data_IF_724161554656
#
_entry.id   IF_724161554656
#
_cell.length_a   1.000
_cell.length_b   1.000
_cell.length_c   1.000
_cell.angle_alpha   90.00
_cell.angle_beta   90.00
_cell.angle_gamma   90.00
#
_symmetry.space_group_name_H-M   'P 1'
#
loop_
_entity.id
_entity.type
_entity.pdbx_description
1 polymer ?
2 non-polymer ?
3 non-polymer ?
4 non-polymer ?
5 water ?
#
# COMPACT_ATOMS: atom_id res chain seq x y z
N UNK A 45 15.64 -5.71 -4.99
CA UNK A 45 15.14 -4.36 -4.60
C UNK A 45 13.63 -4.27 -4.97
N UNK A 46 12.72 -4.71 -4.10
CA UNK A 46 11.33 -4.67 -4.44
C UNK A 46 10.82 -3.23 -4.30
N UNK A 47 9.72 -2.90 -4.93
CA UNK A 47 9.05 -1.63 -4.75
C UNK A 47 8.17 -1.66 -3.54
N UNK A 48 8.34 -0.70 -2.64
CA UNK A 48 7.49 -0.53 -1.46
C UNK A 48 6.54 0.66 -1.74
N UNK A 49 5.27 0.56 -1.37
CA UNK A 49 4.66 -0.55 -0.70
C UNK A 49 4.53 -1.80 -1.52
N UNK A 50 4.77 -2.93 -0.90
CA UNK A 50 4.78 -4.16 -1.68
C UNK A 50 3.65 -5.04 -1.17
N UNK A 51 2.90 -5.65 -2.05
CA UNK A 51 1.82 -6.51 -1.71
C UNK A 51 2.10 -7.97 -2.07
N UNK A 52 2.13 -8.90 -1.12
CA UNK A 52 2.49 -10.32 -1.30
C UNK A 52 1.17 -11.07 -1.23
N UNK A 53 0.48 -11.33 -2.39
CA UNK A 53 -0.68 -12.23 -2.29
C UNK A 53 -0.27 -13.60 -1.74
N UNK A 54 -1.15 -14.23 -0.95
CA UNK A 54 -0.98 -15.49 -0.31
C UNK A 54 -1.94 -16.47 -0.94
N UNK A 55 -1.57 -17.04 -2.11
CA UNK A 55 -2.51 -17.85 -2.86
C UNK A 55 -3.03 -18.94 -1.95
N UNK A 56 -4.26 -19.18 -1.99
CA UNK A 56 -4.82 -20.17 -1.15
C UNK A 56 -5.20 -19.67 0.21
N UNK A 57 -4.74 -18.50 0.66
CA UNK A 57 -5.16 -17.92 1.97
C UNK A 57 -4.21 -18.40 3.08
N UNK A 58 -4.22 -17.65 4.19
CA UNK A 58 -3.43 -17.99 5.40
C UNK A 58 -3.98 -19.31 5.93
N UNK A 59 -3.06 -20.17 6.35
CA UNK A 59 -3.42 -21.40 7.08
C UNK A 59 -2.39 -21.53 8.19
N UNK A 60 -2.66 -22.29 9.23
CA UNK A 60 -1.60 -22.65 10.21
C UNK A 60 -0.46 -23.37 9.55
N UNK A 61 0.73 -23.04 10.01
CA UNK A 61 2.02 -23.54 9.52
C UNK A 61 2.52 -22.80 8.36
N UNK A 62 1.83 -21.75 7.86
CA UNK A 62 2.39 -20.80 6.93
C UNK A 62 3.47 -19.97 7.62
N UNK A 63 4.59 -19.86 6.97
CA UNK A 63 5.70 -19.05 7.43
C UNK A 63 6.00 -18.04 6.39
N UNK A 64 5.99 -16.77 6.83
CA UNK A 64 6.31 -15.64 5.91
C UNK A 64 7.72 -15.10 6.35
N UNK A 65 8.59 -14.79 5.37
CA UNK A 65 9.89 -14.22 5.70
C UNK A 65 10.06 -12.90 4.89
N UNK A 66 10.42 -11.84 5.62
CA UNK A 66 10.68 -10.52 4.98
C UNK A 66 12.10 -10.15 5.30
N UNK A 67 12.89 -9.75 4.31
CA UNK A 67 14.22 -9.29 4.49
C UNK A 67 14.38 -7.92 3.94
N UNK A 68 15.14 -7.08 4.65
CA UNK A 68 15.43 -5.72 4.10
C UNK A 68 16.31 -4.97 4.99
N UNK A 69 16.43 -3.66 4.73
CA UNK A 69 17.21 -2.76 5.53
C UNK A 69 16.32 -1.60 5.94
N UNK A 70 16.39 -1.21 7.21
CA UNK A 70 15.69 -0.01 7.68
C UNK A 70 16.34 1.24 7.13
N UNK A 71 15.55 2.15 6.56
CA UNK A 71 16.18 3.39 6.04
C UNK A 71 16.79 4.18 7.23
N UNK A 72 17.80 5.05 6.90
CA UNK A 72 18.57 5.67 8.02
C UNK A 72 17.84 6.67 8.87
N UNK A 73 16.82 7.22 8.31
CA UNK A 73 16.00 8.18 9.04
C UNK A 73 14.57 7.70 9.16
N UNK A 74 14.43 6.35 9.28
CA UNK A 74 13.12 5.69 9.31
C UNK A 74 12.24 6.27 10.43
N UNK A 75 10.97 6.38 10.11
CA UNK A 75 9.94 6.71 11.04
C UNK A 75 9.01 5.56 11.36
N UNK A 76 8.71 4.70 10.40
CA UNK A 76 7.65 3.71 10.58
C UNK A 76 7.84 2.60 9.59
N UNK A 77 7.34 1.44 9.99
CA UNK A 77 7.20 0.24 9.13
C UNK A 77 5.82 -0.30 9.41
N UNK A 78 5.21 -0.95 8.43
CA UNK A 78 3.96 -1.66 8.76
C UNK A 78 3.89 -2.94 7.95
N UNK A 79 3.48 -4.00 8.60
CA UNK A 79 3.07 -5.25 7.88
C UNK A 79 1.60 -5.37 8.11
N UNK A 80 0.79 -5.58 7.12
CA UNK A 80 -0.67 -5.68 7.22
C UNK A 80 -1.21 -6.94 6.61
N UNK A 81 -1.62 -7.93 7.40
CA UNK A 81 -2.29 -9.09 6.90
C UNK A 81 -3.73 -8.72 6.61
N UNK A 82 -4.11 -8.76 5.34
CA UNK A 82 -5.37 -8.19 4.88
C UNK A 82 -6.40 -9.19 4.59
N UNK A 83 -7.61 -8.86 4.98
CA UNK A 83 -8.82 -9.70 4.72
C UNK A 83 -9.87 -8.80 4.19
N UNK A 84 -9.94 -8.76 2.85
CA UNK A 84 -11.05 -7.93 2.31
C UNK A 84 -10.67 -6.51 2.67
N UNK A 85 -11.59 -5.74 3.29
CA UNK A 85 -11.28 -4.30 3.56
C UNK A 85 -10.68 -4.10 4.96
N UNK A 86 -10.44 -5.20 5.60
CA UNK A 86 -9.92 -5.20 6.94
C UNK A 86 -8.46 -5.60 7.01
N UNK A 87 -7.90 -5.21 8.19
CA UNK A 87 -6.55 -5.66 8.51
C UNK A 87 -6.61 -6.59 9.70
N UNK A 88 -6.44 -7.90 9.44
CA UNK A 88 -6.48 -8.89 10.50
C UNK A 88 -5.34 -8.66 11.51
N UNK A 89 -4.17 -8.33 11.04
CA UNK A 89 -3.00 -8.14 11.93
C UNK A 89 -2.13 -7.08 11.32
N UNK A 90 -2.01 -5.97 11.96
CA UNK A 90 -1.14 -4.88 11.68
C UNK A 90 -0.02 -4.89 12.67
N UNK A 91 1.22 -4.96 12.17
CA UNK A 91 2.43 -4.95 12.94
C UNK A 91 3.21 -3.68 12.60
N UNK A 92 3.34 -2.76 13.54
CA UNK A 92 3.77 -1.42 13.20
C UNK A 92 4.85 -0.89 14.12
N UNK A 93 6.12 -1.18 13.84
CA UNK A 93 7.24 -0.48 14.48
C UNK A 93 7.21 1.00 14.19
N UNK A 94 7.23 1.79 15.27
CA UNK A 94 7.26 3.29 15.17
C UNK A 94 8.57 3.68 15.82
N UNK A 95 9.38 4.39 15.01
CA UNK A 95 10.73 4.79 15.45
C UNK A 95 10.73 6.04 16.18
N UNK A 96 9.67 6.80 16.11
CA UNK A 96 9.65 8.20 16.64
C UNK A 96 8.23 8.50 16.99
N UNK A 97 7.63 7.68 17.86
CA UNK A 97 6.31 8.02 18.36
C UNK A 97 6.58 8.92 19.61
N UNK A 98 6.56 10.25 19.38
CA UNK A 98 6.98 11.20 20.41
C UNK A 98 8.32 10.88 20.99
N UNK A 99 9.32 10.67 20.12
CA UNK A 99 10.66 10.46 20.54
C UNK A 99 10.88 9.24 21.42
N UNK A 100 10.05 8.18 21.17
CA UNK A 100 10.22 6.86 21.76
C UNK A 100 9.99 5.87 20.61
N UNK A 101 10.62 4.72 20.81
CA UNK A 101 10.47 3.61 19.83
C UNK A 101 9.51 2.65 20.45
N UNK A 102 8.53 2.19 19.68
CA UNK A 102 7.50 1.27 20.17
C UNK A 102 7.02 0.39 19.02
N UNK A 103 6.58 -0.81 19.34
CA UNK A 103 5.89 -1.60 18.34
C UNK A 103 4.42 -1.60 18.70
N UNK A 104 3.56 -1.23 17.77
CA UNK A 104 2.09 -1.25 17.96
C UNK A 104 1.52 -2.35 17.08
N UNK A 105 0.66 -3.18 17.66
CA UNK A 105 -0.05 -4.13 16.86
C UNK A 105 -1.56 -3.96 17.06
N UNK A 106 -2.35 -4.18 16.02
CA UNK A 106 -3.79 -4.01 16.14
C UNK A 106 -4.44 -4.69 14.96
N UNK A 107 -5.77 -4.58 14.91
CA UNK A 107 -6.69 -5.05 13.90
C UNK A 107 -7.63 -3.92 13.46
N UNK A 108 -7.86 -3.81 12.18
CA UNK A 108 -8.78 -2.80 11.61
C UNK A 108 -9.97 -3.57 11.02
N UNK A 109 -11.13 -3.27 11.56
CA UNK A 109 -12.37 -3.90 11.05
C UNK A 109 -13.38 -2.77 10.75
N UNK A 110 -13.93 -2.81 9.51
CA UNK A 110 -14.82 -1.75 9.00
C UNK A 110 -14.23 -0.41 9.31
N UNK A 111 -12.97 -0.23 9.01
CA UNK A 111 -12.30 1.00 9.09
C UNK A 111 -12.14 1.48 10.56
N UNK A 112 -12.34 0.64 11.57
CA UNK A 112 -12.09 1.04 12.96
C UNK A 112 -10.94 0.21 13.52
N UNK A 113 -9.94 0.86 14.04
CA UNK A 113 -8.89 0.19 14.80
C UNK A 113 -9.41 -0.31 16.12
N UNK A 114 -8.92 -1.38 16.62
CA UNK A 114 -9.33 -1.96 17.85
C UNK A 114 -8.36 -1.66 18.99
N UNK A 115 -8.30 -2.61 19.94
CA UNK A 115 -7.41 -2.52 21.08
C UNK A 115 -5.92 -2.56 20.63
N UNK A 116 -5.16 -1.57 21.07
CA UNK A 116 -3.71 -1.58 20.72
C UNK A 116 -2.93 -2.51 21.62
N UNK A 117 -2.02 -3.28 21.02
CA UNK A 117 -1.02 -4.03 21.80
C UNK A 117 0.29 -3.38 21.60
N UNK A 118 0.92 -2.86 22.62
CA UNK A 118 2.15 -2.06 22.52
C UNK A 118 3.25 -2.73 23.22
N UNK A 119 4.46 -2.63 22.69
CA UNK A 119 5.60 -3.07 23.44
C UNK A 119 6.80 -2.31 23.15
N UNK A 120 7.68 -2.31 24.14
CA UNK A 120 8.87 -1.48 24.08
C UNK A 120 10.09 -2.23 23.54
N UNK A 121 10.12 -3.55 23.57
CA UNK A 121 11.27 -4.26 23.02
C UNK A 121 11.28 -4.06 21.52
N UNK A 122 12.34 -3.43 21.04
CA UNK A 122 12.32 -2.85 19.75
C UNK A 122 13.55 -3.28 19.00
N UNK A 123 13.50 -4.24 18.09
CA UNK A 123 14.73 -4.85 17.62
C UNK A 123 15.28 -4.16 16.35
N UNK A 124 14.56 -3.31 15.73
CA UNK A 124 15.00 -2.64 14.48
C UNK A 124 16.01 -1.54 14.79
N UNK A 125 16.89 -1.31 13.81
CA UNK A 125 17.93 -0.28 13.94
C UNK A 125 18.00 0.45 12.63
N UNK A 126 17.87 1.80 12.72
CA UNK A 126 17.91 2.61 11.53
C UNK A 126 19.20 2.38 10.76
N UNK A 127 19.00 2.20 9.44
CA UNK A 127 20.03 1.98 8.46
C UNK A 127 20.60 0.62 8.53
N UNK A 128 20.03 -0.36 9.28
CA UNK A 128 20.59 -1.70 9.43
C UNK A 128 19.66 -2.77 8.90
N UNK A 129 20.24 -3.89 8.45
CA UNK A 129 19.40 -5.02 7.89
C UNK A 129 18.57 -5.65 9.01
N UNK A 130 17.42 -6.15 8.57
CA UNK A 130 16.52 -6.89 9.46
C UNK A 130 15.96 -8.07 8.74
N UNK A 131 15.47 -9.01 9.56
CA UNK A 131 14.72 -10.21 9.11
C UNK A 131 13.48 -10.30 9.96
N UNK A 132 12.32 -10.34 9.33
CA UNK A 132 11.06 -10.62 10.07
C UNK A 132 10.48 -11.94 9.57
N UNK A 133 10.15 -12.82 10.53
CA UNK A 133 9.41 -14.05 10.14
C UNK A 133 8.16 -14.08 10.89
N UNK A 134 7.07 -14.44 10.26
CA UNK A 134 5.76 -14.57 10.90
C UNK A 134 5.29 -16.00 10.70
N UNK A 135 5.02 -16.71 11.77
CA UNK A 135 4.53 -18.08 11.71
C UNK A 135 3.07 -18.08 12.18
N UNK A 136 2.18 -18.61 11.34
CA UNK A 136 0.79 -18.69 11.67
C UNK A 136 0.52 -19.93 12.50
N UNK A 137 0.01 -19.77 13.64
CA UNK A 137 -0.43 -20.87 14.52
C UNK A 137 -1.93 -20.79 14.66
N UNK A 138 -2.59 -21.85 15.18
CA UNK A 138 -4.03 -21.81 15.29
C UNK A 138 -4.60 -20.68 16.14
N UNK A 139 -3.86 -20.28 17.15
CA UNK A 139 -4.33 -19.33 18.12
C UNK A 139 -3.74 -17.89 17.95
N UNK A 140 -2.66 -17.79 17.24
CA UNK A 140 -1.94 -16.49 17.19
C UNK A 140 -1.00 -16.50 16.02
N UNK A 141 -0.55 -15.32 15.66
CA UNK A 141 0.68 -15.19 14.85
C UNK A 141 1.88 -15.10 15.79
N UNK A 142 2.94 -15.79 15.46
CA UNK A 142 4.24 -15.61 16.11
C UNK A 142 5.09 -14.75 15.23
N UNK A 143 5.79 -13.80 15.83
CA UNK A 143 6.70 -12.94 15.10
C UNK A 143 8.11 -13.06 15.68
N UNK A 144 9.04 -13.37 14.82
CA UNK A 144 10.45 -13.38 15.20
C UNK A 144 11.15 -12.34 14.39
N UNK A 145 12.07 -11.59 15.01
CA UNK A 145 12.91 -10.65 14.28
C UNK A 145 14.36 -11.01 14.54
N UNK A 146 15.10 -11.11 13.42
CA UNK A 146 16.55 -11.43 13.52
C UNK A 146 16.73 -12.73 14.23
N UNK A 147 15.81 -13.71 13.94
CA UNK A 147 15.82 -15.04 14.52
C UNK A 147 15.36 -15.17 15.92
N UNK A 148 15.01 -14.11 16.61
CA UNK A 148 14.62 -14.15 18.02
C UNK A 148 13.15 -13.92 18.10
N UNK A 149 12.51 -14.63 19.01
CA UNK A 149 11.09 -14.43 19.21
C UNK A 149 10.86 -13.03 19.69
N UNK A 150 9.91 -12.37 19.09
CA UNK A 150 9.56 -10.99 19.46
C UNK A 150 8.21 -10.95 20.18
N UNK A 151 7.15 -11.40 19.55
CA UNK A 151 5.81 -11.26 20.14
C UNK A 151 4.89 -12.30 19.53
N UNK A 152 3.77 -12.47 20.19
CA UNK A 152 2.61 -13.17 19.66
C UNK A 152 1.46 -12.24 19.54
N UNK A 153 0.61 -12.42 18.55
CA UNK A 153 -0.61 -11.63 18.36
C UNK A 153 -1.79 -12.59 18.23
N UNK A 154 -2.61 -12.62 19.25
CA UNK A 154 -3.75 -13.55 19.23
C UNK A 154 -4.73 -13.17 18.16
N UNK A 155 -5.23 -14.18 17.44
CA UNK A 155 -6.19 -13.88 16.36
C UNK A 155 -7.43 -13.20 16.84
N UNK A 156 -7.81 -12.14 16.18
CA UNK A 156 -9.09 -11.45 16.38
C UNK A 156 -9.99 -11.74 15.21
N UNK A 157 -9.48 -11.73 14.03
CA UNK A 157 -10.18 -12.22 12.80
C UNK A 157 -9.95 -13.69 12.74
N UNK A 158 -11.02 -14.43 13.03
CA UNK A 158 -10.93 -15.86 13.21
C UNK A 158 -10.96 -16.60 11.88
N UNK A 159 -11.50 -15.97 10.87
CA UNK A 159 -11.58 -16.60 9.54
C UNK A 159 -10.22 -16.57 8.79
N UNK A 160 -9.31 -17.38 9.35
CA UNK A 160 -7.90 -17.26 8.92
C UNK A 160 -7.74 -17.40 7.43
N UNK A 161 -8.48 -18.30 6.83
CA UNK A 161 -8.22 -18.54 5.43
C UNK A 161 -8.76 -17.45 4.50
N UNK A 162 -9.49 -16.48 5.05
CA UNK A 162 -9.88 -15.29 4.26
C UNK A 162 -8.81 -14.24 4.26
N UNK A 163 -7.73 -14.44 5.01
CA UNK A 163 -6.62 -13.47 4.98
C UNK A 163 -5.84 -13.83 3.72
N UNK A 164 -5.80 -12.96 2.72
CA UNK A 164 -5.40 -13.29 1.36
C UNK A 164 -4.11 -12.64 0.93
N UNK A 165 -3.54 -11.70 1.70
CA UNK A 165 -2.41 -10.96 1.19
C UNK A 165 -1.70 -10.32 2.38
N UNK A 166 -0.43 -10.03 2.21
CA UNK A 166 0.32 -9.26 3.18
C UNK A 166 0.84 -8.04 2.52
N UNK A 167 0.53 -6.86 3.06
CA UNK A 167 1.14 -5.61 2.63
C UNK A 167 2.33 -5.28 3.46
N UNK A 168 3.36 -4.76 2.82
CA UNK A 168 4.60 -4.38 3.49
C UNK A 168 4.89 -2.96 3.12
N UNK A 169 4.89 -2.04 4.07
CA UNK A 169 5.09 -0.65 3.76
C UNK A 169 5.94 0.03 4.79
N UNK A 170 6.36 1.22 4.42
CA UNK A 170 7.18 2.07 5.29
C UNK A 170 8.61 2.24 4.89
N UNK A 171 9.43 2.61 5.88
CA UNK A 171 10.70 3.25 5.58
C UNK A 171 11.80 2.20 5.61
N UNK A 172 11.70 1.37 4.57
CA UNK A 172 12.61 0.25 4.33
C UNK A 172 13.06 0.15 2.90
N UNK A 173 14.20 -0.47 2.74
CA UNK A 173 14.58 -1.02 1.46
C UNK A 173 14.25 -2.50 1.55
N UNK A 174 13.29 -2.98 0.79
CA UNK A 174 12.80 -4.35 0.88
C UNK A 174 13.56 -5.22 -0.08
N UNK A 175 14.24 -6.23 0.47
CA UNK A 175 15.03 -7.17 -0.37
C UNK A 175 14.26 -8.36 -0.77
N UNK A 176 13.48 -8.96 0.16
CA UNK A 176 12.70 -10.18 -0.15
C UNK A 176 11.49 -10.29 0.65
N UNK A 177 10.47 -10.91 0.06
CA UNK A 177 9.20 -11.19 0.78
C UNK A 177 8.71 -12.51 0.17
N UNK A 178 8.47 -13.48 1.01
CA UNK A 178 8.07 -14.81 0.57
C UNK A 178 7.29 -15.54 1.65
N UNK A 179 6.64 -16.64 1.24
CA UNK A 179 5.88 -17.51 2.09
C UNK A 179 6.15 -18.97 1.72
N UNK A 180 5.96 -19.81 2.73
CA UNK A 180 6.01 -21.26 2.49
C UNK A 180 5.23 -21.94 3.56
N UNK A 181 5.17 -23.28 3.53
CA UNK A 181 4.60 -24.05 4.63
C UNK A 181 5.65 -24.85 5.31
N UNK A 182 5.64 -24.90 6.61
CA UNK A 182 6.60 -25.71 7.37
C UNK A 182 5.99 -26.87 8.05
N UNK B 45 -12.88 -9.72 -11.82
CA UNK B 45 -12.65 -9.28 -10.43
C UNK B 45 -11.14 -9.38 -10.06
N UNK B 46 -10.40 -8.28 -10.18
CA UNK B 46 -8.95 -8.31 -9.98
C UNK B 46 -8.68 -8.10 -8.53
N UNK B 47 -7.54 -8.60 -8.08
CA UNK B 47 -7.13 -8.46 -6.70
C UNK B 47 -6.60 -7.05 -6.50
N UNK B 48 -7.07 -6.41 -5.44
CA UNK B 48 -6.60 -5.06 -5.00
C UNK B 48 -5.84 -5.18 -3.65
N UNK B 49 -4.70 -4.53 -3.45
CA UNK B 49 -4.04 -3.68 -4.40
C UNK B 49 -3.56 -4.41 -5.61
N UNK B 50 -3.61 -3.78 -6.77
CA UNK B 50 -3.36 -4.41 -8.02
C UNK B 50 -2.14 -3.73 -8.62
N UNK B 51 -1.20 -4.51 -9.08
CA UNK B 51 0.02 -4.00 -9.63
C UNK B 51 -0.04 -4.11 -11.14
N UNK B 52 0.00 -2.99 -11.85
CA UNK B 52 0.02 -2.95 -13.31
C UNK B 52 1.41 -2.62 -13.80
N UNK B 53 2.34 -3.65 -13.92
CA UNK B 53 3.65 -3.34 -14.53
C UNK B 53 3.50 -2.75 -15.95
N UNK B 54 4.33 -1.74 -16.24
CA UNK B 54 4.41 -1.07 -17.52
C UNK B 54 5.70 -1.48 -18.11
N UNK B 55 5.67 -2.51 -19.04
CA UNK B 55 6.89 -3.31 -19.36
C UNK B 55 8.02 -2.50 -19.99
N UNK B 56 7.63 -1.53 -20.78
CA UNK B 56 8.59 -0.73 -21.47
C UNK B 56 8.76 0.63 -20.85
N UNK B 57 8.05 0.85 -19.72
CA UNK B 57 8.05 2.11 -18.94
C UNK B 57 7.08 3.18 -19.52
N UNK B 58 6.74 4.24 -18.77
CA UNK B 58 5.85 5.29 -19.27
C UNK B 58 6.52 5.98 -20.42
N UNK B 59 5.71 6.36 -21.42
CA UNK B 59 6.12 7.15 -22.53
C UNK B 59 4.95 8.08 -22.91
N UNK B 60 5.18 9.25 -23.47
CA UNK B 60 4.05 10.13 -23.96
C UNK B 60 3.25 9.37 -24.97
N UNK B 61 1.94 9.58 -24.94
CA UNK B 61 0.96 8.87 -25.70
C UNK B 61 0.47 7.63 -25.11
N UNK B 62 1.02 7.12 -24.00
CA UNK B 62 0.46 6.04 -23.27
C UNK B 62 -0.91 6.44 -22.69
N UNK B 63 -1.87 5.61 -22.84
CA UNK B 63 -3.22 5.80 -22.36
C UNK B 63 -3.55 4.61 -21.48
N UNK B 64 -3.81 4.86 -20.20
CA UNK B 64 -4.18 3.87 -19.20
C UNK B 64 -5.65 3.93 -18.92
N UNK B 65 -6.37 2.82 -18.84
CA UNK B 65 -7.78 2.82 -18.57
C UNK B 65 -8.03 1.87 -17.36
N UNK B 66 -8.72 2.37 -16.32
CA UNK B 66 -9.07 1.59 -15.14
C UNK B 66 -10.56 1.61 -15.00
N UNK B 67 -11.20 0.43 -14.89
CA UNK B 67 -12.65 0.35 -14.73
C UNK B 67 -12.87 -0.36 -13.43
N UNK B 68 -13.82 0.12 -12.68
CA UNK B 68 -14.17 -0.60 -11.42
C UNK B 68 -15.39 0.01 -10.82
N UNK B 69 -15.68 -0.42 -9.59
CA UNK B 69 -16.75 0.13 -8.80
C UNK B 69 -16.23 0.56 -7.46
N UNK B 70 -16.65 1.72 -6.98
CA UNK B 70 -16.32 2.16 -5.64
C UNK B 70 -17.04 1.28 -4.58
N UNK B 71 -16.34 0.79 -3.60
CA UNK B 71 -16.99 0.00 -2.55
C UNK B 71 -18.00 0.88 -1.81
N UNK B 72 -19.03 0.25 -1.17
CA UNK B 72 -20.06 1.00 -0.59
C UNK B 72 -19.69 1.97 0.55
N UNK B 73 -18.74 1.50 1.36
CA UNK B 73 -18.22 2.25 2.46
C UNK B 73 -16.83 2.83 2.21
N UNK B 74 -16.51 3.12 0.94
CA UNK B 74 -15.15 3.55 0.58
C UNK B 74 -14.71 4.79 1.39
N UNK B 75 -13.44 4.68 1.71
CA UNK B 75 -12.70 5.78 2.32
C UNK B 75 -11.67 6.43 1.49
N UNK B 76 -11.01 5.65 0.69
CA UNK B 76 -9.83 6.12 -0.05
C UNK B 76 -9.57 5.27 -1.26
N UNK B 77 -8.98 5.84 -2.32
CA UNK B 77 -8.51 5.16 -3.48
C UNK B 77 -7.17 5.75 -3.83
N UNK B 78 -6.28 4.98 -4.33
CA UNK B 78 -5.00 5.57 -4.81
C UNK B 78 -4.54 4.93 -6.08
N UNK B 79 -4.04 5.73 -7.03
CA UNK B 79 -3.26 5.29 -8.18
C UNK B 79 -1.84 5.83 -7.98
N UNK B 80 -0.82 5.00 -8.09
CA UNK B 80 0.58 5.37 -7.88
C UNK B 80 1.46 4.98 -9.02
N UNK B 81 1.94 5.95 -9.76
CA UNK B 81 2.92 5.74 -10.83
C UNK B 81 4.26 5.71 -10.15
N UNK B 82 4.99 4.57 -10.18
CA UNK B 82 6.21 4.46 -9.37
C UNK B 82 7.47 4.34 -10.16
N UNK B 83 8.48 5.08 -9.71
CA UNK B 83 9.88 4.96 -10.17
C UNK B 83 10.71 4.49 -9.02
N UNK B 84 10.99 3.17 -8.94
CA UNK B 84 11.50 2.61 -7.65
C UNK B 84 10.55 2.89 -6.52
N UNK B 85 10.99 3.26 -5.31
CA UNK B 85 10.15 3.55 -4.19
C UNK B 85 9.64 4.99 -4.26
N UNK B 86 10.05 5.72 -5.31
CA UNK B 86 9.47 7.04 -5.52
C UNK B 86 8.13 6.91 -6.17
N UNK B 87 7.26 7.87 -5.91
CA UNK B 87 5.92 7.91 -6.54
C UNK B 87 5.93 9.17 -7.43
N UNK B 88 6.06 8.97 -8.69
CA UNK B 88 6.02 10.09 -9.62
C UNK B 88 4.70 10.80 -9.59
N UNK B 89 3.60 10.07 -9.50
CA UNK B 89 2.27 10.69 -9.52
C UNK B 89 1.35 9.82 -8.66
N UNK B 90 0.90 10.36 -7.58
CA UNK B 90 -0.09 9.76 -6.66
C UNK B 90 -1.37 10.51 -6.87
N UNK B 91 -2.44 9.80 -7.21
CA UNK B 91 -3.76 10.34 -7.45
C UNK B 91 -4.68 9.69 -6.42
N UNK B 92 -5.19 10.47 -5.47
CA UNK B 92 -5.77 9.95 -4.22
C UNK B 92 -7.09 10.59 -3.88
N UNK B 93 -8.22 10.03 -4.43
CA UNK B 93 -9.55 10.39 -3.96
C UNK B 93 -9.76 9.99 -2.48
N UNK B 94 -10.13 10.95 -1.68
CA UNK B 94 -10.42 10.74 -0.27
C UNK B 94 -11.87 11.06 -0.04
N UNK B 95 -12.59 10.06 0.45
CA UNK B 95 -14.05 10.21 0.65
C UNK B 95 -14.41 10.83 1.93
N UNK B 96 -13.50 10.89 2.89
CA UNK B 96 -13.86 11.30 4.20
C UNK B 96 -12.62 11.81 4.88
N UNK B 97 -12.00 12.80 4.24
CA UNK B 97 -10.94 13.54 4.89
C UNK B 97 -11.69 14.57 5.74
N UNK B 98 -12.09 14.18 6.97
CA UNK B 98 -12.82 15.07 7.94
C UNK B 98 -14.16 15.45 7.37
N UNK B 99 -14.90 14.42 6.91
CA UNK B 99 -16.26 14.54 6.49
C UNK B 99 -16.37 15.47 5.29
N UNK B 100 -15.24 15.59 4.53
CA UNK B 100 -15.19 16.12 3.13
C UNK B 100 -14.56 15.09 2.12
N UNK B 101 -15.07 15.25 0.91
CA UNK B 101 -14.50 14.61 -0.29
C UNK B 101 -13.53 15.50 -1.06
N UNK B 102 -12.33 14.99 -1.36
CA UNK B 102 -11.28 15.79 -2.01
C UNK B 102 -10.46 14.82 -2.81
N UNK B 103 -9.90 15.34 -3.89
CA UNK B 103 -8.87 14.59 -4.61
C UNK B 103 -7.54 15.21 -4.26
N UNK B 104 -6.57 14.42 -3.81
CA UNK B 104 -5.22 14.90 -3.49
C UNK B 104 -4.27 14.22 -4.44
N UNK B 105 -3.39 15.06 -5.05
CA UNK B 105 -2.33 14.54 -5.93
C UNK B 105 -0.98 15.00 -5.41
N UNK B 106 0.06 14.19 -5.55
CA UNK B 106 1.38 14.56 -5.06
C UNK B 106 2.38 13.60 -5.67
N UNK B 107 3.63 13.87 -5.28
CA UNK B 107 4.83 13.07 -5.65
C UNK B 107 5.55 12.75 -4.31
N UNK B 108 6.08 11.55 -4.26
CA UNK B 108 6.89 11.08 -3.12
C UNK B 108 8.32 10.83 -3.59
N UNK B 109 9.28 11.58 -3.11
CA UNK B 109 10.67 11.49 -3.43
C UNK B 109 11.52 11.24 -2.21
N UNK B 110 12.28 10.13 -2.22
CA UNK B 110 12.96 9.73 -0.86
C UNK B 110 12.09 9.66 0.40
N UNK B 111 10.92 9.08 0.26
CA UNK B 111 9.99 8.92 1.31
C UNK B 111 9.47 10.23 1.88
N UNK B 112 9.60 11.31 1.06
CA UNK B 112 9.03 12.61 1.48
C UNK B 112 7.95 13.03 0.43
N UNK B 113 6.73 13.22 0.88
CA UNK B 113 5.70 13.81 -0.04
C UNK B 113 6.05 15.27 -0.31
N UNK B 114 5.70 15.82 -1.48
CA UNK B 114 5.98 17.16 -1.84
C UNK B 114 4.71 18.00 -1.65
N UNK B 115 4.60 19.02 -2.49
CA UNK B 115 3.49 19.92 -2.48
C UNK B 115 2.19 19.19 -2.91
N UNK B 116 1.13 19.32 -2.12
CA UNK B 116 -0.15 18.72 -2.47
C UNK B 116 -0.88 19.54 -3.48
N UNK B 117 -1.53 18.90 -4.47
CA UNK B 117 -2.47 19.55 -5.36
C UNK B 117 -3.82 18.99 -5.03
N UNK B 118 -4.74 19.84 -4.60
CA UNK B 118 -6.08 19.42 -4.04
C UNK B 118 -7.12 19.92 -4.93
N UNK B 119 -8.18 19.19 -5.09
CA UNK B 119 -9.35 19.80 -5.64
C UNK B 119 -10.59 19.17 -5.19
N UNK B 120 -11.64 19.97 -5.32
CA UNK B 120 -12.92 19.62 -4.73
C UNK B 120 -13.83 18.96 -5.69
N UNK B 121 -13.73 19.10 -6.98
CA UNK B 121 -14.58 18.36 -7.93
C UNK B 121 -14.27 16.91 -7.82
N UNK B 122 -15.33 16.15 -7.45
CA UNK B 122 -15.11 14.76 -6.97
C UNK B 122 -16.09 13.87 -7.68
N UNK B 123 -15.67 13.13 -8.70
CA UNK B 123 -16.62 12.46 -9.57
C UNK B 123 -17.01 11.08 -9.06
N UNK B 124 -16.31 10.49 -8.11
CA UNK B 124 -16.60 9.14 -7.62
C UNK B 124 -17.83 9.10 -6.67
N UNK B 125 -18.53 7.99 -6.71
CA UNK B 125 -19.70 7.79 -5.89
C UNK B 125 -19.65 6.39 -5.29
N UNK B 126 -19.91 6.38 -4.00
CA UNK B 126 -19.84 5.19 -3.19
C UNK B 126 -20.78 4.19 -3.79
N UNK B 127 -20.27 2.99 -4.03
CA UNK B 127 -21.06 1.91 -4.56
C UNK B 127 -21.31 1.89 -6.01
N UNK B 128 -20.75 2.87 -6.74
CA UNK B 128 -21.05 3.08 -8.17
C UNK B 128 -19.86 2.89 -9.18
N UNK B 129 -20.13 2.46 -10.40
CA UNK B 129 -19.03 2.19 -11.34
C UNK B 129 -18.30 3.50 -11.69
N UNK B 130 -17.04 3.39 -12.05
CA UNK B 130 -16.28 4.54 -12.50
C UNK B 130 -15.37 4.04 -13.60
N UNK B 131 -14.86 5.06 -14.36
CA UNK B 131 -13.80 4.88 -15.37
C UNK B 131 -12.74 5.94 -15.12
N UNK B 132 -11.49 5.54 -14.98
CA UNK B 132 -10.37 6.56 -14.88
C UNK B 132 -9.52 6.33 -16.14
N UNK B 133 -9.17 7.40 -16.83
CA UNK B 133 -8.21 7.32 -17.92
C UNK B 133 -7.13 8.29 -17.61
N UNK B 134 -5.86 7.83 -17.83
CA UNK B 134 -4.72 8.67 -17.71
C UNK B 134 -4.00 8.74 -19.05
N UNK B 135 -3.79 9.90 -19.58
CA UNK B 135 -3.07 10.09 -20.83
C UNK B 135 -1.79 10.80 -20.51
N UNK B 136 -0.65 10.18 -20.86
CA UNK B 136 0.66 10.76 -20.62
C UNK B 136 1.03 11.70 -21.70
N UNK B 137 1.27 12.95 -21.40
CA UNK B 137 1.74 13.95 -22.33
C UNK B 137 3.16 14.30 -21.94
N UNK B 138 3.92 15.01 -22.83
CA UNK B 138 5.34 15.36 -22.50
C UNK B 138 5.48 16.10 -21.21
N UNK B 139 4.54 16.99 -20.87
CA UNK B 139 4.72 17.85 -19.74
C UNK B 139 3.82 17.54 -18.54
N UNK B 140 2.83 16.69 -18.74
CA UNK B 140 1.87 16.41 -17.65
C UNK B 140 1.18 15.10 -17.88
N UNK B 141 0.58 14.56 -16.82
CA UNK B 141 -0.50 13.57 -16.98
C UNK B 141 -1.81 14.28 -17.11
N UNK B 142 -2.69 13.80 -17.94
CA UNK B 142 -4.08 14.19 -18.01
C UNK B 142 -4.92 13.11 -17.46
N UNK B 143 -5.87 13.45 -16.58
CA UNK B 143 -6.75 12.46 -16.03
C UNK B 143 -8.20 12.80 -16.35
N UNK B 144 -8.91 11.84 -16.88
CA UNK B 144 -10.34 11.97 -17.17
C UNK B 144 -11.06 10.90 -16.40
N UNK B 145 -12.17 11.27 -15.77
CA UNK B 145 -12.98 10.26 -14.99
C UNK B 145 -14.36 10.28 -15.61
N UNK B 146 -14.86 9.13 -15.97
CA UNK B 146 -16.21 9.01 -16.55
C UNK B 146 -16.28 9.84 -17.80
N UNK B 147 -15.21 9.82 -18.61
CA UNK B 147 -15.06 10.50 -19.89
C UNK B 147 -14.91 11.98 -19.78
N UNK B 148 -14.91 12.60 -18.62
CA UNK B 148 -14.82 14.04 -18.44
C UNK B 148 -13.45 14.37 -17.92
N UNK B 149 -12.87 15.47 -18.43
CA UNK B 149 -11.54 15.91 -17.97
C UNK B 149 -11.65 16.25 -16.50
N UNK B 150 -10.76 15.72 -15.70
CA UNK B 150 -10.73 16.00 -14.28
C UNK B 150 -9.57 16.92 -13.96
N UNK B 151 -8.34 16.59 -14.27
CA UNK B 151 -7.22 17.40 -13.82
C UNK B 151 -6.01 17.05 -14.69
N UNK B 152 -5.06 17.96 -14.62
CA UNK B 152 -3.72 17.69 -15.15
C UNK B 152 -2.74 17.74 -14.00
N UNK B 153 -1.70 16.91 -14.05
CA UNK B 153 -0.62 16.87 -13.07
C UNK B 153 0.72 17.07 -13.73
N UNK B 154 1.34 18.21 -13.57
CA UNK B 154 2.64 18.50 -14.23
C UNK B 154 3.68 17.57 -13.72
N UNK B 155 4.50 17.05 -14.67
CA UNK B 155 5.55 16.08 -14.23
C UNK B 155 6.56 16.77 -13.29
N UNK B 156 6.80 16.13 -12.16
CA UNK B 156 7.88 16.51 -11.25
C UNK B 156 9.04 15.53 -11.40
N UNK B 157 8.75 14.24 -11.50
CA UNK B 157 9.73 13.21 -11.93
C UNK B 157 9.85 13.26 -13.40
N UNK B 158 11.00 13.74 -13.92
CA UNK B 158 11.14 14.02 -15.33
C UNK B 158 11.56 12.79 -16.13
N UNK B 159 12.14 11.80 -15.48
CA UNK B 159 12.60 10.55 -16.16
C UNK B 159 11.46 9.61 -16.40
N UNK B 160 10.59 10.02 -17.36
CA UNK B 160 9.30 9.38 -17.53
C UNK B 160 9.49 7.86 -17.75
N UNK B 161 10.49 7.50 -18.59
CA UNK B 161 10.74 6.15 -19.04
C UNK B 161 11.04 5.17 -17.79
N UNK B 162 11.45 5.79 -16.68
CA UNK B 162 11.83 5.04 -15.51
C UNK B 162 10.64 4.74 -14.61
N UNK B 163 9.45 5.27 -14.99
CA UNK B 163 8.26 4.94 -14.18
C UNK B 163 7.79 3.58 -14.75
N UNK B 164 7.90 2.56 -13.90
CA UNK B 164 7.80 1.18 -14.29
C UNK B 164 6.54 0.49 -14.02
N UNK B 165 5.68 1.07 -13.19
CA UNK B 165 4.48 0.33 -12.88
C UNK B 165 3.47 1.38 -12.36
N UNK B 166 2.19 0.97 -12.40
CA UNK B 166 1.07 1.65 -11.78
C UNK B 166 0.54 0.77 -10.72
N UNK B 167 0.45 1.20 -9.50
CA UNK B 167 -0.24 0.54 -8.43
C UNK B 167 -1.64 1.06 -8.36
N UNK B 168 -2.63 0.23 -8.16
CA UNK B 168 -4.00 0.62 -8.01
C UNK B 168 -4.49 0.09 -6.65
N UNK B 169 -4.83 0.89 -5.67
CA UNK B 169 -5.12 0.42 -4.35
C UNK B 169 -6.33 1.10 -3.77
N UNK B 170 -6.85 0.58 -2.64
CA UNK B 170 -7.92 1.22 -1.95
C UNK B 170 -9.30 0.62 -2.17
N UNK B 171 -10.31 1.39 -1.93
CA UNK B 171 -11.65 0.86 -1.67
C UNK B 171 -12.51 0.71 -2.91
N UNK B 172 -12.00 -0.15 -3.81
CA UNK B 172 -12.68 -0.41 -5.07
C UNK B 172 -12.79 -1.92 -5.33
N UNK B 173 -13.78 -2.26 -6.14
CA UNK B 173 -13.76 -3.51 -6.88
C UNK B 173 -13.23 -3.22 -8.24
N UNK B 174 -12.11 -3.76 -8.56
CA UNK B 174 -11.42 -3.50 -9.77
C UNK B 174 -11.83 -4.46 -10.87
N UNK B 175 -12.38 -3.97 -11.97
CA UNK B 175 -12.89 -4.73 -13.14
C UNK B 175 -11.79 -4.87 -14.23
N UNK B 176 -11.05 -3.81 -14.57
CA UNK B 176 -10.05 -3.87 -15.62
C UNK B 176 -8.96 -2.83 -15.39
N UNK B 177 -7.70 -3.11 -15.76
CA UNK B 177 -6.55 -2.16 -15.68
C UNK B 177 -5.69 -2.50 -16.84
N UNK B 178 -5.46 -1.57 -17.73
CA UNK B 178 -4.76 -1.81 -18.95
C UNK B 178 -4.11 -0.55 -19.52
N UNK B 179 -3.27 -0.74 -20.51
CA UNK B 179 -2.53 0.33 -21.12
C UNK B 179 -2.35 0.13 -22.65
N UNK B 180 -2.27 1.21 -23.39
CA UNK B 180 -1.91 1.10 -24.80
C UNK B 180 -1.29 2.39 -25.24
N UNK B 181 -0.93 2.56 -26.49
CA UNK B 181 -0.43 3.80 -27.07
C UNK B 181 -1.45 4.32 -28.03
N UNK B 182 -1.70 5.61 -28.04
CA UNK B 182 -2.70 6.20 -28.89
C UNK B 182 -2.13 7.26 -29.76
X LIG C 1 2.00 6.40 10.46
X LIG D 1 -2.08 3.14 10.95
X LIG D 1 -3.36 4.45 14.31
X LIG D 1 -2.56 4.54 12.97
X LIG D 1 -2.36 6.38 11.48
X LIG D 1 -3.19 6.81 10.28
X LIG D 1 -3.17 2.13 14.45
X LIG D 1 -2.68 1.01 15.40
X LIG D 1 -2.38 2.02 13.14
X LIG D 1 -2.80 3.19 12.23
X LIG D 1 -0.71 3.20 10.70
X LIG D 1 -0.60 3.23 9.37
X LIG D 1 -5.29 5.60 16.34
X LIG D 1 1.67 3.16 6.43
X LIG D 1 -1.41 8.58 16.38
X LIG D 1 -4.22 6.26 10.01
X LIG D 1 -3.18 5.55 12.25
X LIG D 1 -3.12 5.67 15.13
X LIG D 1 -4.02 6.17 16.02
X LIG D 1 -6.46 6.25 16.01
X LIG D 1 -6.46 7.72 15.14
X LIG D 1 -7.69 5.71 16.36
X LIG D 1 -7.74 4.54 17.08
X LIG D 1 -6.55 3.90 17.41
X LIG D 1 -6.60 2.40 18.27
X LIG D 1 -5.33 4.41 17.05
X LIG D 1 -3.55 7.29 16.60
X LIG D 1 -2.33 7.46 16.04
X LIG D 1 -2.03 6.47 15.12
X LIG D 1 -1.01 1.99 13.37
X LIG D 1 -3.48 1.04 16.56
X LIG D 1 -2.87 3.37 15.08
X LIG D 1 -2.74 3.16 9.77
X LIG D 1 -1.89 3.23 8.83
X LIG D 1 0.60 3.13 8.56
X LIG D 1 1.83 2.81 9.17
X LIG D 1 2.97 2.69 8.35
X LIG D 1 4.13 2.38 8.89
X LIG D 1 2.88 2.89 7.01
X LIG D 1 4.21 2.87 6.06
X LIG D 1 1.62 3.27 5.12
X LIG D 1 0.50 3.29 7.18
X LIG D 1 -4.42 4.34 14.12
X LIG D 1 -1.51 4.70 13.18
X LIG D 1 -1.45 5.89 11.16
X LIG D 1 -2.07 7.26 12.06
X LIG D 1 -4.24 2.03 14.27
X LIG D 1 -2.84 0.03 14.95
X LIG D 1 -1.61 1.09 15.61
X LIG D 1 -2.56 1.05 12.67
X LIG D 1 -3.87 3.10 12.01
X LIG D 1 0.07 3.28 11.45
X LIG D 1 -1.72 9.13 17.26
X LIG D 1 -1.35 9.29 15.56
X LIG D 1 -0.40 8.23 16.58
X LIG D 1 -8.60 6.22 16.07
X LIG D 1 -8.68 4.11 17.42
X LIG D 1 -4.43 3.85 17.30
X LIG D 1 -0.63 2.88 13.54
X LIG D 1 -3.19 0.36 17.23
X LIG D 1 1.94 2.62 10.24
X LIG D 1 -0.43 3.51 6.68
X LIG E 1 -2.65 7.97 9.52
X LIG E 1 -3.34 8.30 8.22
X LIG E 1 -2.68 7.57 7.02
X LIG E 1 -1.23 7.92 7.05
X LIG E 1 -0.59 7.29 8.23
X LIG E 1 -1.15 8.06 9.42
X LIG E 1 -4.42 8.08 8.29
X LIG E 1 -3.30 9.37 8.07
X LIG E 1 -2.85 6.49 7.09
X LIG E 1 -3.18 7.83 6.08
X LIG E 1 0.49 7.32 8.16
X LIG E 1 -0.80 6.23 8.32
X LIG E 1 -0.90 9.11 9.33
X LIG E 1 -0.64 7.80 10.34
X LIG F 1 -4.44 7.06 3.65
X LIG G 1 -0.65 8.30 1.27
X LIG G 1 -0.32 11.84 3.11
X LIG G 1 -0.95 10.47 3.06
X LIG G 1 -1.24 8.95 4.85
X LIG G 1 -0.51 8.64 6.10
X LIG G 1 -0.59 12.23 0.72
X LIG G 1 -0.01 13.04 -0.48
X LIG G 1 -0.74 10.72 0.41
X LIG G 1 -0.62 9.77 1.65
X LIG G 1 -1.83 7.63 0.74
X LIG G 1 -1.63 6.40 0.83
X LIG G 1 0.87 14.14 4.65
X LIG G 1 -3.20 3.14 0.46
X LIG G 1 -3.43 13.26 6.72
X LIG G 1 0.65 8.98 6.28
X LIG G 1 -0.37 9.65 4.02
X LIG G 1 -0.94 12.58 4.27
X LIG G 1 -0.38 13.58 4.92
X LIG G 1 1.94 13.85 5.48
X LIG G 1 1.77 12.80 6.79
X LIG G 1 3.18 14.38 5.22
X LIG G 1 3.36 15.20 4.11
X LIG G 1 2.28 15.45 3.30
X LIG G 1 2.42 16.53 1.96
X LIG G 1 1.06 14.93 3.55
X LIG G 1 -1.19 14.02 5.90
X LIG G 1 -2.26 13.21 5.84
X LIG G 1 -2.13 12.29 4.85
X LIG G 1 -2.03 10.59 -0.10
X LIG G 1 0.06 14.38 -0.17
X LIG G 1 -0.60 12.68 1.99
X LIG G 1 0.24 7.35 1.54
X LIG G 1 -0.32 6.24 1.29
X LIG G 1 -2.63 5.42 0.58
X LIG G 1 -3.89 5.76 0.01
X LIG G 1 -4.75 4.75 -0.35
X LIG G 1 -5.88 5.03 -0.96
X LIG G 1 -4.41 3.45 -0.10
X LIG G 1 -5.45 2.22 -0.39
X LIG G 1 -2.91 1.90 0.67
X LIG G 1 -2.28 4.11 0.80
X LIG G 1 0.76 11.76 3.24
X LIG G 1 -2.01 10.69 3.32
X LIG G 1 -2.17 9.46 5.09
X LIG G 1 -1.50 8.05 4.29
X LIG G 1 -1.55 12.72 0.62
X LIG G 1 0.99 12.66 -0.63
X LIG G 1 -0.51 12.86 -1.43
X LIG G 1 -0.06 10.39 -0.38
X LIG G 1 -1.66 9.51 1.78
X LIG G 1 -2.64 8.18 0.26
X LIG G 1 -3.21 13.75 7.67
X LIG G 1 -3.82 12.27 6.96
X LIG G 1 -4.24 13.83 6.26
X LIG G 1 4.01 14.14 5.88
X LIG G 1 4.33 15.65 3.88
X LIG G 1 0.27 15.15 2.84
X LIG G 1 -2.39 11.31 -0.68
X LIG G 1 -0.20 15.00 -0.90
X LIG G 1 -4.27 6.77 -0.13
X LIG G 1 -1.32 3.83 1.25
#
# INVERSE_FOLDING_TARGET
GAPAPGVYPGPPSGPGAYPSSGQPSATGAYPATGHMGPYGAPAGPLIVPYNLPLPGGVVPRMLITILGTVKPNANRIALDFQRGNDVAFHFNPRFNENNRRVIVCNTKLDNNWGREERQSVFPFESGKPFKIQVLVEPDHFKVAVNDAHLLQYNHRVKKLNEISKLGISGDIDLTSASYTMI
GAPAPGVYPGPPSGPGAYPSSGQPSATGAYPATGHMGPYGAPAGPLIVPYNLPLPGGVVPRMLITILGTVKPNANRIALDFQRGNDVAFHFNPRFNENNRRVIVCNTKLDNNWGREERQSVFPFESGKPFKIQVLVEPDHFKVAVNDAHLLQYNHRVKKLNEISKLGISGDIDLTSASYTMI
CL CL
SXP N3 C18 C17 C16 C15 C19 C20 C21 C22 C23 C24 C34 C27 C33 O5 O6 C31 N8 C39 CL2 C38 C37 C36 CL1 C35 N7 C32 N6 O9 O8 O7 N5 N4 C25 C30 C29 F1 C28 CL F C26 H25 H24 H22 H23 H26 H28 H27 H30 H32 H33 H38 H36 H37 H41 H40 H39 H31 H29 H35 H34
PZE N7 C8 C9 N10 C11 C12 H8 H8A H9 H9A H11 H11A H12 H12A
CL CL
SXP N3 C18 C17 C16 C15 C19 C20 C21 C22 C23 C24 C34 C27 C33 O5 O6 C31 N8 C39 CL2 C38 C37 C36 CL1 C35 N7 C32 N6 O9 O8 O7 N5 N4 C25 C30 C29 F1 C28 CL F C26 H25 H24 H22 H23 H26 H28 H27 H30 H32 H33 H38 H36 H37 H41 H40 H39 H31 H29 H35 H34
#
